data_IF_324734604252
#
_entry.id   IF_324734604252
#
_cell.length_a   1.000
_cell.length_b   1.000
_cell.length_c   1.000
_cell.angle_alpha   90.00
_cell.angle_beta   90.00
_cell.angle_gamma   90.00
#
_symmetry.space_group_name_H-M   'P 1'
#
loop_
_entity.id
_entity.type
_entity.pdbx_description
1 polymer ?
#
# COMPACT_ATOMS: atom_id res chain seq x y z
N UNK A 1 -8.81 2.63 17.61
CA UNK A 1 -7.73 1.49 16.33
C UNK A 1 -6.55 1.57 16.29
N UNK A 2 -5.66 0.68 15.84
CA UNK A 2 -4.05 0.93 16.55
C UNK A 2 -4.18 2.15 15.21
N UNK A 3 -2.76 2.34 15.44
CA UNK A 3 -2.18 3.43 13.66
C UNK A 3 -1.98 2.67 12.78
N UNK A 4 -1.61 1.33 13.01
CA UNK A 4 -1.98 0.30 11.51
C UNK A 4 -3.06 0.43 11.17
N UNK A 5 -3.78 0.56 11.65
CA UNK A 5 -5.30 0.39 11.29
C UNK A 5 -5.58 1.39 10.28
N UNK A 6 -5.69 2.54 11.70
CA UNK A 6 -5.54 3.93 10.64
C UNK A 6 -4.91 4.16 9.70
N UNK A 7 -3.90 3.95 9.54
CA UNK A 7 -3.42 3.75 8.47
C UNK A 7 -3.64 2.88 6.92
N UNK A 8 -4.08 1.83 7.51
CA UNK A 8 -4.37 1.31 6.45
C UNK A 8 -6.04 1.97 6.08
N UNK A 9 -6.72 2.05 6.90
CA UNK A 9 -8.04 2.90 6.18
C UNK A 9 -8.04 4.66 5.48
N UNK A 10 -6.68 4.86 5.88
CA UNK A 10 -6.35 5.67 5.00
C UNK A 10 -5.75 5.58 3.12
N UNK A 11 -4.88 4.37 3.63
CA UNK A 11 -4.24 3.65 2.20
C UNK A 11 -5.63 3.45 1.74
N UNK A 12 -6.79 2.39 2.31
CA UNK A 12 -7.85 2.36 1.01
C UNK A 12 -8.24 3.45 -0.02
N UNK A 13 -9.07 4.52 0.93
CA UNK A 13 -8.91 5.90 0.33
C UNK A 13 -8.11 6.94 -0.66
N UNK A 14 -6.85 6.13 -0.98
CA UNK A 14 -5.96 6.20 -1.88
C UNK A 14 -6.40 6.25 -3.05
N UNK A 15 -6.10 7.29 -3.58
CA UNK A 15 -5.79 7.73 -5.81
C UNK A 15 -4.87 8.49 -5.56
N UNK A 16 -4.14 7.76 -6.46
CA UNK A 16 -2.68 8.97 -6.59
C UNK A 16 -2.02 8.15 -8.12
N UNK A 17 -1.41 8.90 -8.87
CA UNK A 17 -0.68 8.14 -10.22
C UNK A 17 -0.48 7.08 -9.76
N UNK A 18 -0.42 6.18 -10.79
CA UNK A 18 0.13 4.40 -10.78
C UNK A 18 1.42 4.76 -10.76
N UNK A 19 2.18 5.33 -11.02
CA UNK A 19 3.87 5.40 -10.21
C UNK A 19 4.20 5.69 -9.13
N UNK A 20 3.21 6.65 -8.43
CA UNK A 20 3.70 7.24 -7.11
C UNK A 20 2.99 6.06 -5.76
N UNK A 21 2.61 5.42 -6.26
CA UNK A 21 1.37 4.27 -5.40
C UNK A 21 2.54 3.95 -4.25
N UNK A 22 3.97 3.53 -4.54
CA UNK A 22 4.58 2.88 -3.67
C UNK A 22 5.14 4.00 -2.35
N UNK A 23 5.25 5.13 -3.45
CA UNK A 23 5.53 6.05 -2.56
C UNK A 23 4.86 6.51 -1.49
N UNK A 24 3.04 6.93 -1.94
CA UNK A 24 2.15 7.27 -1.15
C UNK A 24 1.96 6.36 -0.06
N UNK A 25 2.00 5.09 -0.25
CA UNK A 25 2.03 3.94 0.96
C UNK A 25 2.68 3.98 1.77
N UNK A 26 4.69 3.97 1.09
CA UNK A 26 5.62 4.60 2.37
C UNK A 26 5.06 5.88 3.17
N UNK A 27 4.56 6.56 2.66
CA UNK A 27 4.56 8.49 3.39
C UNK A 27 3.49 8.11 4.13
N UNK A 28 1.72 7.30 3.97
CA UNK A 28 1.13 7.29 4.78
C UNK A 28 1.54 6.53 6.12
N UNK A 29 2.41 4.71 5.92
CA UNK A 29 2.98 4.47 7.04
C UNK A 29 3.84 5.08 7.71
N UNK A 30 4.83 6.10 7.04
CA UNK A 30 5.40 6.88 8.05
C UNK A 30 4.82 8.08 8.83
N UNK A 31 3.53 9.19 7.91
CA UNK A 31 2.66 9.72 9.07
C UNK A 31 2.24 9.28 9.98
N UNK A 32 1.66 8.36 9.90
CA UNK A 32 1.08 7.48 10.87
C UNK A 32 2.06 6.66 12.60
N UNK A 33 3.22 7.10 12.17
CA UNK A 33 3.99 6.26 12.96
C UNK A 33 4.42 4.99 13.40
N UNK A 34 3.89 4.26 11.65
CA UNK A 34 3.73 2.67 11.95
C UNK A 34 5.17 2.03 11.68
N UNK A 35 6.07 2.63 11.13
CA UNK A 35 7.44 2.63 10.77
C UNK A 35 8.19 3.46 10.17
N UNK A 36 9.79 3.67 10.12
CA UNK A 36 9.90 4.77 9.30
C UNK A 36 10.19 4.32 8.09
N UNK A 37 10.62 5.16 7.02
CA UNK A 37 10.50 5.09 5.76
C UNK A 37 11.49 4.49 5.25
N UNK A 38 12.83 4.16 6.08
CA UNK A 38 13.93 3.56 6.10
C UNK A 38 13.35 2.08 6.15
N UNK A 39 12.61 1.31 6.69
CA UNK A 39 11.89 0.29 7.12
C UNK A 39 10.73 -0.04 6.56
N UNK A 40 10.43 0.76 5.68
CA UNK A 40 9.11 0.37 4.31
C UNK A 40 9.80 -0.13 3.39
N UNK A 41 9.01 -1.16 2.81
CA UNK A 41 9.55 -2.00 1.28
C UNK A 41 8.58 -2.14 0.71
N UNK A 42 7.99 -1.21 0.04
CA UNK A 42 6.72 -1.48 -1.11
C UNK A 42 7.08 -1.76 -2.14
N UNK A 43 6.78 -2.90 -2.38
CA UNK A 43 6.79 -3.33 -4.30
C UNK A 43 5.65 -3.67 -4.78
N UNK A 44 5.36 -3.68 -5.88
CA UNK A 44 4.60 -4.17 -7.26
C UNK A 44 4.52 -5.47 -7.17
N UNK A 45 3.44 -6.37 -7.43
CA UNK A 45 3.58 -7.95 -6.89
C UNK A 45 2.58 -7.92 -8.60
N UNK A 46 3.72 -8.39 -10.27
CA UNK A 46 2.47 -8.11 -11.40
C UNK A 46 2.20 -9.43 -11.56
N UNK A 47 2.33 -10.57 -11.23
CA UNK A 47 1.82 -11.96 -11.08
C UNK A 47 0.31 -11.77 -10.42
N UNK A 48 -0.11 -11.23 -9.64
CA UNK A 48 -1.43 -11.00 -9.46
C UNK A 48 -2.43 -10.35 -10.13
N UNK A 49 -2.35 -9.82 -11.10
CA UNK A 49 -3.11 -9.66 -12.04
C UNK A 49 -4.24 -9.66 -12.79
N UNK A 50 -5.03 -10.05 -11.62
CA UNK A 50 -6.49 -11.24 -11.80
C UNK A 50 -7.15 -9.80 -12.03
N UNK A 51 -7.76 -9.42 -13.29
CA UNK A 51 -9.17 -8.65 -13.61
C UNK A 51 -8.34 -7.07 -13.52
N UNK A 52 -7.69 -6.68 -13.83
CA UNK A 52 -6.86 -5.33 -13.92
C UNK A 52 -6.77 -4.78 -12.71
N UNK A 53 -6.72 -5.29 -11.38
CA UNK A 53 -6.28 -4.99 -10.15
C UNK A 53 -4.82 -5.47 -10.26
N UNK A 54 -4.01 -4.32 -9.68
CA UNK A 54 -2.28 -5.00 -9.66
C UNK A 54 -2.49 -4.37 -7.54
N UNK A 55 -1.60 -5.72 -7.51
CA UNK A 55 -1.09 -5.48 -6.22
C UNK A 55 0.21 -5.09 -5.82
N UNK A 56 -0.31 -4.44 -4.71
CA UNK A 56 1.35 -3.41 -3.77
C UNK A 56 1.03 -4.56 -2.61
N UNK A 57 2.19 -5.14 -2.43
CA UNK A 57 3.10 -5.54 -0.66
C UNK A 57 3.71 -4.67 -0.30
N UNK A 58 3.00 -4.15 0.82
CA UNK A 58 4.10 -2.78 2.15
C UNK A 58 4.42 -3.91 2.61
N UNK A 59 5.73 -4.39 2.58
CA UNK A 59 7.00 -4.90 4.13
C UNK A 59 7.35 -4.05 4.97
N UNK A 60 7.20 -4.27 6.27
CA UNK A 60 7.70 -3.50 6.91
C UNK A 60 8.69 -4.40 7.89
N UNK A 61 9.58 -3.78 7.74
CA UNK A 61 11.30 -4.56 8.06
C UNK A 61 11.34 -4.07 9.55
N UNK A 62 11.57 -4.55 11.06
CA UNK A 62 12.05 -4.21 11.59
C UNK A 62 11.65 -4.63 13.18
N UNK A 63 11.43 -4.40 13.94
CA UNK A 63 10.79 -5.00 15.84
C UNK A 63 9.40 -5.75 15.20
N UNK A 64 8.44 -5.22 14.56
CA UNK A 64 7.46 -5.81 14.34
C UNK A 64 7.28 -5.73 12.81
N UNK A 65 7.70 -6.87 12.19
CA UNK A 65 7.83 -7.49 11.12
C UNK A 65 6.29 -7.91 10.49
N UNK A 66 5.81 -6.69 9.87
CA UNK A 66 4.44 -6.57 9.31
C UNK A 66 4.18 -6.84 7.79
N UNK A 67 3.48 -7.58 7.35
CA UNK A 67 3.00 -7.24 5.52
C UNK A 67 1.93 -6.64 5.91
N UNK A 68 1.86 -5.39 4.87
CA UNK A 68 0.57 -4.88 4.62
C UNK A 68 0.15 -5.06 3.23
N UNK A 69 -1.03 -5.73 2.75
CA UNK A 69 -1.43 -6.34 1.08
C UNK A 69 -2.38 -5.03 0.91
N UNK A 70 -1.94 -4.51 -0.27
CA UNK A 70 -2.60 -3.46 -0.72
C UNK A 70 -2.90 -3.84 -2.38
N UNK A 71 -4.73 -3.51 -2.35
CA UNK A 71 -4.91 -4.34 -3.76
C UNK A 71 -5.37 -2.42 -4.29
N UNK A 72 -4.52 -2.37 -5.92
CA UNK A 72 -4.74 -0.96 -6.16
C UNK A 72 -5.52 -1.39 -7.88
N UNK A 73 -6.63 -0.93 -7.95
CA UNK A 73 -6.91 -0.68 -10.16
C UNK A 73 -6.01 0.53 -10.52
N UNK A 74 -5.52 0.03 -12.02
CA UNK A 74 -5.47 1.63 -12.30
C UNK A 74 -6.34 1.65 -13.28
N UNK A 75 -6.42 3.11 -13.49
CA UNK A 75 -7.37 3.75 -14.19
C UNK A 75 -7.53 3.31 -15.41
N UNK A 76 -8.68 3.19 -16.18
CA UNK A 76 -8.88 3.63 -17.74
C UNK A 76 -7.78 3.95 -18.81
N UNK A 77 -7.10 4.87 -18.26
CA UNK A 77 -5.53 5.27 -18.92
C UNK A 77 -4.76 5.35 -17.97
N UNK A 78 -4.35 4.07 -17.43
CA UNK A 78 -3.12 3.28 -16.12
C UNK A 78 -2.30 4.69 -15.62
N UNK A 79 -2.72 5.79 -15.95
CA UNK A 79 -2.63 7.16 -15.09
C UNK A 79 -2.95 7.23 -13.53
N UNK A 80 -3.56 6.68 -13.05
CA UNK A 80 -4.17 7.05 -11.89
C UNK A 80 -4.76 5.28 -10.95
N UNK A 81 -3.81 5.05 -10.07
CA UNK A 81 -4.25 3.67 -9.48
C UNK A 81 -5.22 4.38 -8.22
N UNK A 82 -6.02 3.58 -7.94
CA UNK A 82 -7.36 3.75 -7.19
C UNK A 82 -7.24 2.43 -6.15
N UNK A 83 -6.95 2.69 -4.76
CA UNK A 83 -6.98 1.42 -3.97
C UNK A 83 -8.31 0.74 -3.42
N UNK A 84 -8.31 -0.46 -3.33
CA UNK A 84 -9.63 -1.26 -3.41
C UNK A 84 -10.01 -1.51 -2.43
N UNK A 85 -8.82 -2.25 -1.78
CA UNK A 85 -8.67 -3.08 -0.57
C UNK A 85 -7.19 -3.04 0.19
N UNK A 86 -7.12 -3.04 1.21
CA UNK A 86 -5.64 -2.88 2.15
C UNK A 86 -5.82 -4.03 3.57
N UNK A 87 -5.00 -4.64 3.93
CA UNK A 87 -5.08 -5.46 4.41
C UNK A 87 -3.64 -5.76 5.55
N UNK A 88 -3.41 -6.17 6.77
CA UNK A 88 -2.65 -7.06 7.09
C UNK A 88 -2.05 -8.58 7.13
N UNK A 89 -1.06 -8.82 5.99
CA UNK A 89 -1.24 -10.26 5.92
C UNK A 89 -0.18 -10.82 7.70
N UNK A 90 -0.63 -11.73 8.49
CA UNK A 90 0.66 -12.50 9.45
C UNK A 90 0.90 -13.73 8.61
#
# INVERSE_FOLDING_TARGET
>A
MSKIEDAIERIKILECPTGEVENRIAGILEDYGVANRSEIEVKRHEELNINGAEEFCAKISGTNKQSIIVLANSGMDDYVAKVTDAYIKY
#
